data_IF_678267539511
#
_entry.id   IF_678267539511
#
_cell.length_a   1.000
_cell.length_b   1.000
_cell.length_c   1.000
_cell.angle_alpha   90.00
_cell.angle_beta   90.00
_cell.angle_gamma   90.00
#
_symmetry.space_group_name_H-M   'P 1'
#
loop_
_entity.id
_entity.type
_entity.pdbx_description
1 polymer ?
#
# COMPACT_ATOMS: atom_id res chain seq x y z
N UNK A 1 -15.07 -11.58 16.96
CA UNK A 1 -13.74 -10.35 16.74
C UNK A 1 -13.40 -9.91 15.83
N UNK A 2 -13.82 -8.75 14.94
CA UNK A 2 -13.06 -8.50 13.47
C UNK A 2 -11.81 -7.94 13.69
N UNK A 3 -10.72 -7.95 13.05
CA UNK A 3 -9.73 -6.94 13.39
C UNK A 3 -9.39 -6.66 11.68
N UNK A 4 -9.05 -5.62 11.92
CA UNK A 4 -8.45 -5.29 10.38
C UNK A 4 -6.97 -4.69 9.99
N UNK A 5 -6.32 -5.22 9.08
CA UNK A 5 -4.92 -4.81 9.06
C UNK A 5 -4.75 -4.53 8.03
N UNK A 6 -3.80 -2.99 8.36
CA UNK A 6 -3.56 -2.10 7.45
C UNK A 6 -2.06 -1.88 7.01
N UNK A 7 -2.02 -1.13 5.74
CA UNK A 7 -0.67 -0.64 5.62
C UNK A 7 -0.25 0.30 6.00
N UNK A 8 0.74 0.82 6.73
CA UNK A 8 1.26 2.06 7.48
C UNK A 8 1.56 2.78 6.35
N UNK A 9 0.75 3.42 5.78
CA UNK A 9 1.15 4.55 4.71
C UNK A 9 1.85 5.93 5.36
N UNK A 10 3.03 6.45 5.13
CA UNK A 10 2.96 7.92 5.96
C UNK A 10 2.01 8.85 4.78
N UNK A 11 2.37 9.83 5.79
CA UNK A 11 1.17 11.32 4.54
C UNK A 11 1.75 12.00 3.22
N UNK A 12 3.24 11.38 3.34
CA UNK A 12 3.68 11.67 2.32
C UNK A 12 4.32 10.47 1.41
N UNK A 13 3.53 9.41 1.48
CA UNK A 13 4.03 8.07 0.91
C UNK A 13 3.63 8.34 -1.00
N UNK A 14 2.67 9.52 -1.61
CA UNK A 14 2.98 9.24 -2.89
C UNK A 14 4.24 9.76 -3.41
N UNK A 15 4.54 10.97 -2.52
CA UNK A 15 5.96 11.57 -3.12
C UNK A 15 7.00 11.01 -3.00
N UNK A 16 6.84 10.19 -1.74
CA UNK A 16 8.21 9.35 -1.40
C UNK A 16 8.46 8.07 -2.40
N UNK A 17 6.97 7.42 -3.00
CA UNK A 17 7.06 6.62 -3.98
C UNK A 17 7.50 7.25 -5.28
N UNK A 18 7.06 8.17 -5.78
CA UNK A 18 8.13 9.24 -7.03
C UNK A 18 9.45 9.11 -7.10
N UNK A 19 9.72 9.70 -5.34
CA UNK A 19 11.26 9.59 -5.53
C UNK A 19 11.72 8.61 -5.34
N UNK A 20 11.88 8.26 -5.02
CA UNK A 20 12.24 6.65 -4.83
C UNK A 20 12.91 6.02 -6.02
N UNK A 21 11.41 5.77 -6.86
CA UNK A 21 10.79 5.05 -8.18
C UNK A 21 11.49 5.61 -9.01
N UNK A 22 12.57 6.73 -9.73
CA UNK A 22 12.95 6.88 -10.98
C UNK A 22 12.74 6.06 -12.08
N UNK A 23 11.92 5.33 -12.44
CA UNK A 23 11.38 3.98 -13.05
C UNK A 23 9.87 4.97 -13.58
N UNK A 24 9.46 5.20 -12.73
CA UNK A 24 7.88 5.85 -12.46
C UNK A 24 7.81 6.47 -13.79
N UNK A 25 7.13 6.43 -15.12
CA UNK A 25 7.05 7.46 -15.81
C UNK A 25 5.77 8.33 -15.59
N UNK A 26 5.49 9.42 -15.95
CA UNK A 26 4.47 10.69 -15.90
C UNK A 26 2.97 10.32 -16.23
N UNK A 27 2.78 8.76 -16.48
CA UNK A 27 1.03 8.52 -16.21
C UNK A 27 1.02 7.94 -15.41
N UNK A 28 1.95 6.91 -14.48
CA UNK A 28 2.03 6.15 -13.18
C UNK A 28 2.22 7.53 -11.72
N UNK A 29 3.19 8.23 -12.52
CA UNK A 29 3.04 9.35 -11.00
C UNK A 29 1.93 10.31 -11.13
N UNK A 30 1.20 10.45 -12.56
CA UNK A 30 -0.20 11.50 -12.26
C UNK A 30 -1.40 10.22 -11.56
N UNK A 31 -1.13 8.96 -12.00
CA UNK A 31 -2.53 7.74 -11.61
C UNK A 31 -2.00 7.91 -9.88
N UNK A 32 -0.68 7.94 -9.28
CA UNK A 32 -0.64 7.86 -7.99
C UNK A 32 -0.96 8.99 -7.15
N UNK A 33 -0.55 10.17 -7.98
CA UNK A 33 -1.37 11.25 -7.09
C UNK A 33 -2.97 11.44 -7.19
N UNK A 34 -3.58 11.02 -8.23
CA UNK A 34 -5.14 10.94 -8.85
C UNK A 34 -5.95 9.94 -7.64
N UNK A 35 -5.06 8.67 -6.90
CA UNK A 35 -5.95 7.93 -6.14
C UNK A 35 -5.83 7.98 -4.54
N UNK A 36 -5.64 9.64 -4.30
CA UNK A 36 -5.86 9.96 -2.31
C UNK A 36 -5.56 8.75 -1.63
N UNK A 37 -4.57 8.20 -1.55
CA UNK A 37 -4.45 7.01 -1.26
C UNK A 37 -4.48 7.21 0.43
N UNK A 38 -3.69 8.60 0.76
CA UNK A 38 -3.65 8.98 1.92
C UNK A 38 -5.26 9.19 2.79
N UNK A 39 -6.01 9.82 1.86
CA UNK A 39 -7.41 10.25 2.13
C UNK A 39 -8.39 8.56 2.10
N UNK A 40 -8.00 7.89 1.72
CA UNK A 40 -8.70 6.65 1.53
C UNK A 40 -8.60 5.89 3.10
N UNK A 41 -7.56 5.84 3.22
CA UNK A 41 -6.46 5.45 4.26
C UNK A 41 -7.28 5.69 5.44
N UNK A 42 -7.26 7.49 5.41
CA UNK A 42 -7.97 8.02 6.65
C UNK A 42 -9.03 7.65 6.92
N UNK A 43 -10.35 7.70 6.31
CA UNK A 43 -11.19 7.76 5.89
C UNK A 43 -11.62 5.94 6.69
N UNK A 44 -11.09 4.93 5.68
CA UNK A 44 -10.82 3.71 6.83
C UNK A 44 -10.87 3.42 8.10
N UNK A 45 -10.12 4.05 8.60
CA UNK A 45 -9.57 4.16 9.63
C UNK A 45 -10.53 4.71 10.72
N UNK A 46 -11.25 6.01 10.01
CA UNK A 46 -12.18 6.64 10.68
C UNK A 46 -13.60 5.59 10.97
N UNK A 47 -13.98 5.07 9.74
CA UNK A 47 -15.16 3.91 9.77
C UNK A 47 -14.71 3.05 10.52
N UNK A 48 -13.48 2.65 10.94
CA UNK A 48 -13.26 1.25 11.79
C UNK A 48 -13.53 1.94 12.83
N UNK A 49 -13.06 3.02 13.27
CA UNK A 49 -12.96 3.79 15.05
C UNK A 49 -14.58 4.06 15.21
N UNK A 50 -15.21 3.98 14.18
CA UNK A 50 -17.01 4.39 14.37
C UNK A 50 -17.25 3.42 14.61
N UNK A 51 -17.16 1.61 14.30
CA UNK A 51 -17.78 0.64 14.68
C UNK A 51 -17.25 -0.28 15.63
N UNK A 52 -16.23 0.28 16.45
CA UNK A 52 -15.50 -0.38 17.50
C UNK A 52 -14.66 -1.57 16.87
N UNK A 53 -13.85 -1.35 15.61
CA UNK A 53 -13.14 -2.42 14.95
C UNK A 53 -11.53 -1.99 14.95
N UNK A 54 -11.78 -3.08 15.49
CA UNK A 54 -9.96 -2.60 16.10
C UNK A 54 -9.04 -2.71 15.00
N UNK A 55 -7.96 -2.33 14.71
CA UNK A 55 -6.96 -2.13 13.46
C UNK A 55 -5.70 -2.10 13.56
N UNK A 56 -4.42 -2.80 13.33
CA UNK A 56 -3.47 -2.66 13.05
C UNK A 56 -2.77 -2.33 12.34
N UNK A 57 -1.55 -1.39 12.20
CA UNK A 57 -0.79 -0.54 10.73
C UNK A 57 0.59 -1.77 11.01
N UNK A 58 1.10 -1.89 9.67
CA UNK A 58 2.05 -2.81 9.27
C UNK A 58 2.93 -1.94 8.31
N UNK A 59 4.05 -2.27 8.46
CA UNK A 59 5.37 -1.76 7.78
C UNK A 59 4.75 -2.37 6.29
N UNK A 60 4.93 -1.39 5.17
CA UNK A 60 4.84 -2.19 3.91
C UNK A 60 5.99 -2.71 2.98
N UNK A 61 6.75 -2.65 3.74
CA UNK A 61 8.55 -3.02 3.28
C UNK A 61 8.22 -4.33 2.85
N UNK A 62 8.46 -3.83 0.89
CA UNK A 62 8.34 -5.44 0.40
C UNK A 62 7.13 -6.55 0.36
N UNK A 63 5.77 -5.74 0.63
CA UNK A 63 4.74 -6.12 0.71
C UNK A 63 4.45 -6.90 -1.44
N UNK A 64 4.74 -5.68 -2.02
CA UNK A 64 4.06 -6.18 -3.19
C UNK A 64 5.47 -7.03 -3.91
N UNK A 65 6.22 -7.40 -3.62
CA UNK A 65 7.35 -8.26 -3.69
C UNK A 65 7.57 -9.49 -3.02
N UNK A 66 6.68 -10.00 -2.10
CA UNK A 66 6.75 -10.95 -1.20
C UNK A 66 5.50 -12.09 -1.21
N UNK A 67 5.79 -13.08 -1.22
CA UNK A 67 4.91 -14.28 -1.99
C UNK A 67 3.63 -14.06 -0.41
N UNK A 68 2.37 -13.90 -0.53
CA UNK A 68 1.59 -14.00 0.39
C UNK A 68 1.79 -15.76 1.17
N UNK A 69 2.56 -15.55 1.75
CA UNK A 69 2.03 -17.09 2.38
C UNK A 69 2.67 -18.39 2.60
N UNK A 70 2.56 -18.44 1.14
CA UNK A 70 2.86 -20.11 0.99
C UNK A 70 4.54 -20.39 0.74
N UNK A 71 5.34 -19.83 1.04
CA UNK A 71 7.11 -19.52 1.56
C UNK A 71 7.82 -18.61 1.82
N UNK A 72 7.26 -17.14 1.83
CA UNK A 72 7.82 -16.39 2.31
C UNK A 72 8.94 -15.35 1.23
N UNK A 73 9.10 -16.54 0.35
CA UNK A 73 10.35 -16.29 -0.68
C UNK A 73 9.86 -14.70 -1.84
N UNK A 74 11.10 -14.01 -2.07
CA UNK A 74 10.89 -12.96 -2.76
C UNK A 74 10.08 -13.08 -4.50
N UNK A 75 9.46 -12.30 -4.75
CA UNK A 75 8.88 -12.74 -6.47
C UNK A 75 9.82 -13.12 -6.95
N UNK A 76 10.16 -13.42 -8.36
CA UNK A 76 11.02 -13.74 -9.34
C UNK A 76 11.00 -12.55 -10.03
N UNK A 77 12.16 -11.98 -10.96
CA UNK A 77 12.12 -10.22 -11.38
C UNK A 77 11.31 -10.19 -12.53
N UNK A 78 10.85 -11.11 -13.01
CA UNK A 78 10.11 -11.02 -14.19
C UNK A 78 8.60 -11.90 -14.10
N UNK A 79 8.79 -11.31 -12.57
CA UNK A 79 6.87 -11.64 -12.08
C UNK A 79 6.56 -11.59 -11.37
N UNK A 80 6.92 -9.75 -11.13
CA UNK A 80 6.27 -8.74 -10.45
C UNK A 80 5.22 -9.01 -11.03
N UNK A 81 4.29 -9.20 -11.04
CA UNK A 81 2.64 -9.00 -11.32
C UNK A 81 3.28 -7.37 -11.09
N UNK A 82 3.16 -6.27 -12.06
CA UNK A 82 3.13 -5.26 -12.04
C UNK A 82 2.56 -4.08 -11.40
N UNK A 83 3.45 -3.57 -10.20
CA UNK A 83 2.81 -2.67 -8.65
C UNK A 83 1.84 -2.75 -8.45
N UNK A 84 0.98 -3.87 -8.20
CA UNK A 84 -0.95 -3.26 -8.48
C UNK A 84 -0.87 -2.92 -6.65
N UNK A 85 -0.61 -1.68 -6.63
CA UNK A 85 -1.46 -1.19 -5.18
C UNK A 85 -2.92 -1.22 -5.41
N UNK A 86 -3.12 -2.28 -4.56
CA UNK A 86 -4.25 -2.77 -4.50
C UNK A 86 -4.42 -1.86 -3.35
N UNK A 87 -5.71 -1.39 -3.28
CA UNK A 87 -6.39 -0.72 -2.49
C UNK A 87 -7.20 -1.22 -1.92
#
# INVERSE_FOLDING_TARGET
MQLAVLEKLPKRFQDRVIEKDGILNGVDIHRLKQSSIWGVHKIVTEKLAEHGIPYVLVNPSHTSSTRPTICGSKLPPHHSYGRVVVF
#
